data_IF_169037594399
#
_entry.id   IF_169037594399
#
_cell.length_a   1.000
_cell.length_b   1.000
_cell.length_c   1.000
_cell.angle_alpha   90.00
_cell.angle_beta   90.00
_cell.angle_gamma   90.00
#
_symmetry.space_group_name_H-M   'P 1'
#
loop_
_entity.id
_entity.type
_entity.pdbx_description
1 polymer ?
#
# COMPACT_ATOMS: atom_id res chain seq x y z
N UNK A 1 -22.91 56.92 -56.13
CA UNK A 1 -24.06 56.28 -56.59
C UNK A 1 -24.42 55.03 -56.76
N UNK A 2 -25.42 54.76 -56.12
CA UNK A 2 -26.96 54.98 -55.98
C UNK A 2 -27.52 54.10 -53.85
N UNK A 3 -28.05 55.48 -53.31
CA UNK A 3 -29.17 56.27 -53.05
C UNK A 3 -30.03 55.13 -52.68
N UNK A 4 -30.48 55.39 -52.02
CA UNK A 4 -32.42 55.10 -51.34
C UNK A 4 -32.70 54.89 -50.02
N UNK A 5 -32.45 55.19 -48.75
CA UNK A 5 -33.99 56.40 -48.38
C UNK A 5 -35.21 55.80 -47.83
N UNK A 6 -35.61 55.91 -46.50
CA UNK A 6 -36.80 55.97 -45.68
C UNK A 6 -37.79 54.66 -46.02
N UNK A 7 -38.24 53.93 -44.64
CA UNK A 7 -39.36 55.03 -43.63
C UNK A 7 -39.75 53.76 -42.78
N UNK A 8 -40.11 53.98 -41.63
CA UNK A 8 -41.10 53.73 -40.46
C UNK A 8 -42.42 54.09 -40.62
N UNK A 9 -43.34 53.42 -40.26
CA UNK A 9 -43.61 52.82 -38.92
C UNK A 9 -44.95 51.86 -38.93
N UNK A 10 -45.21 51.85 -37.66
CA UNK A 10 -46.00 51.01 -36.71
C UNK A 10 -46.78 49.58 -37.46
N UNK A 11 -46.86 48.23 -36.60
CA UNK A 11 -47.60 48.66 -35.23
C UNK A 11 -47.91 46.80 -34.72
N UNK A 12 -47.63 46.51 -33.54
CA UNK A 12 -47.87 45.14 -32.57
C UNK A 12 -48.33 43.67 -33.16
N UNK A 13 -47.37 43.40 -32.92
CA UNK A 13 -47.64 41.77 -32.39
C UNK A 13 -46.69 41.13 -31.36
N UNK A 14 -46.74 41.17 -29.75
CA UNK A 14 -46.77 40.17 -28.95
C UNK A 14 -45.75 39.21 -28.78
N UNK A 15 -44.59 39.52 -27.86
CA UNK A 15 -44.22 38.55 -27.00
C UNK A 15 -43.69 36.85 -26.87
N UNK A 16 -42.21 37.03 -27.07
CA UNK A 16 -41.67 36.04 -25.51
C UNK A 16 -40.39 36.43 -25.80
N UNK A 17 -39.27 37.12 -24.47
CA UNK A 17 -38.14 37.06 -24.72
C UNK A 17 -37.61 35.88 -23.45
N UNK A 18 -36.74 35.18 -23.84
CA UNK A 18 -36.27 34.48 -23.64
C UNK A 18 -34.86 34.89 -22.89
N UNK A 19 -34.90 34.87 -21.13
CA UNK A 19 -33.31 35.32 -20.26
C UNK A 19 -32.77 34.52 -19.80
N UNK A 20 -31.37 34.70 -20.14
CA UNK A 20 -30.15 34.07 -19.87
C UNK A 20 -30.02 34.39 -18.34
N UNK A 21 -29.55 33.23 -17.93
CA UNK A 21 -29.41 34.18 -16.06
C UNK A 21 -27.54 34.34 -15.65
N UNK A 22 -27.05 35.18 -15.62
CA UNK A 22 -25.79 35.58 -15.11
C UNK A 22 -26.07 36.68 -14.10
N UNK A 23 -26.10 36.11 -12.69
CA UNK A 23 -25.32 37.31 -11.92
C UNK A 23 -25.57 36.07 -10.14
N UNK A 24 -24.07 36.12 -10.03
CA UNK A 24 -23.81 35.30 -8.86
C UNK A 24 -24.16 36.49 -7.61
N UNK A 25 -24.28 36.04 -6.80
CA UNK A 25 -23.92 36.39 -5.12
C UNK A 25 -23.72 35.53 -4.25
N UNK A 26 -23.32 35.30 -3.62
CA UNK A 26 -22.46 34.47 -2.38
C UNK A 26 -22.93 34.28 -1.55
N UNK A 27 -24.05 33.59 -0.44
CA UNK A 27 -23.90 33.60 0.85
C UNK A 27 -25.39 32.45 0.76
N UNK A 28 -24.86 31.48 0.61
CA UNK A 28 -25.53 30.22 1.30
C UNK A 28 -24.99 28.54 1.70
N UNK A 29 -25.38 27.72 2.60
CA UNK A 29 -24.09 27.08 2.75
C UNK A 29 -24.75 25.62 1.70
N UNK A 30 -23.68 25.87 0.52
CA UNK A 30 -24.01 24.87 -0.44
C UNK A 30 -24.78 23.49 -0.14
N UNK A 31 -25.79 23.72 -0.47
CA UNK A 31 -26.15 21.89 -0.76
C UNK A 31 -25.27 21.05 -1.59
N UNK A 32 -24.39 20.23 -1.09
CA UNK A 32 -23.95 19.54 -2.10
C UNK A 32 -24.15 18.99 -3.56
N UNK A 33 -23.32 19.39 -4.16
CA UNK A 33 -24.35 19.47 -5.65
C UNK A 33 -24.59 17.11 -5.98
N UNK A 34 -25.91 17.72 -6.36
CA UNK A 34 -26.74 15.91 -5.93
C UNK A 34 -26.35 14.63 -7.43
N UNK A 35 -25.36 15.83 -8.41
CA UNK A 35 -24.35 14.80 -9.09
C UNK A 35 -23.71 14.37 -8.61
N UNK A 36 -23.19 14.55 -7.35
CA UNK A 36 -21.71 14.02 -6.74
C UNK A 36 -22.05 12.85 -5.80
N UNK A 37 -23.34 13.41 -4.95
CA UNK A 37 -23.64 12.33 -4.33
C UNK A 37 -24.34 10.57 -5.15
N UNK A 38 -24.31 10.95 -6.48
CA UNK A 38 -24.75 10.40 -7.75
C UNK A 38 -23.66 9.25 -8.19
N UNK A 39 -22.46 9.95 -7.92
CA UNK A 39 -21.05 9.00 -8.44
C UNK A 39 -20.81 8.18 -7.14
N UNK A 40 -21.49 8.06 -6.17
CA UNK A 40 -20.85 7.30 -5.07
C UNK A 40 -22.36 6.31 -4.65
N UNK A 41 -23.38 6.77 -5.18
CA UNK A 41 -24.61 5.67 -5.32
C UNK A 41 -24.19 4.74 -6.41
N UNK A 42 -23.53 4.00 -5.93
CA UNK A 42 -23.33 2.07 -6.81
C UNK A 42 -25.20 1.54 -6.54
N UNK A 43 -25.95 2.48 -7.27
CA UNK A 43 -27.14 1.76 -7.36
C UNK A 43 -27.62 0.25 -8.07
N UNK A 44 -26.25 -0.44 -7.85
CA UNK A 44 -26.29 -2.03 -7.78
C UNK A 44 -26.48 -2.86 -6.34
N UNK A 45 -26.34 -1.70 -5.58
CA UNK A 45 -26.89 -2.86 -4.12
C UNK A 45 -28.18 -2.00 -3.06
N UNK A 46 -28.79 -2.51 -3.46
CA UNK A 46 -30.48 -2.23 -2.60
C UNK A 46 -31.11 -2.92 -3.90
N UNK A 47 -32.00 -4.28 -3.26
CA UNK A 47 -33.03 -4.77 -2.73
C UNK A 47 -34.56 -4.52 -3.20
N UNK A 48 -34.40 -5.57 -4.10
CA UNK A 48 -36.42 -5.72 -3.74
C UNK A 48 -36.19 -7.81 -3.16
N UNK A 49 -37.21 -7.63 -2.43
CA UNK A 49 -36.75 -8.88 -1.02
C UNK A 49 -36.81 -10.17 -1.80
N UNK A 50 -35.65 -10.58 -1.69
CA UNK A 50 -35.40 -12.42 -1.10
C UNK A 50 -34.40 -12.59 -0.49
N UNK A 51 -34.51 -13.66 0.52
CA UNK A 51 -33.13 -13.66 1.09
C UNK A 51 -31.63 -13.34 0.47
N UNK A 52 -30.86 -12.21 0.77
CA UNK A 52 -29.53 -12.54 -0.07
C UNK A 52 -28.70 -11.98 0.61
N UNK A 53 -27.89 -13.01 1.32
CA UNK A 53 -26.30 -12.70 1.46
C UNK A 53 -25.54 -11.50 1.16
N UNK A 54 -25.45 -10.70 1.58
CA UNK A 54 -24.39 -9.56 1.73
C UNK A 54 -23.18 -10.10 1.49
N UNK A 55 -22.72 -9.67 0.28
CA UNK A 55 -21.22 -10.50 0.17
C UNK A 55 -19.95 -8.74 0.48
N UNK A 56 -20.29 -8.47 1.64
CA UNK A 56 -19.21 -7.67 2.54
C UNK A 56 -18.60 -8.80 3.43
N UNK A 57 -18.25 -10.01 2.98
CA UNK A 57 -18.08 -11.57 3.25
C UNK A 57 -16.79 -10.87 4.37
N UNK A 58 -16.93 -10.15 5.58
CA UNK A 58 -16.22 -10.27 6.49
C UNK A 58 -15.43 -11.55 6.71
N UNK A 59 -14.44 -12.09 6.29
CA UNK A 59 -13.97 -13.53 6.84
C UNK A 59 -14.28 -13.94 7.77
N UNK A 60 -15.50 -15.40 7.79
CA UNK A 60 -15.90 -15.87 8.53
C UNK A 60 -15.12 -16.35 9.16
N UNK A 61 -15.28 -16.44 11.00
CA UNK A 61 -13.84 -16.60 11.98
C UNK A 61 -13.43 -18.29 11.53
N UNK A 62 -14.75 -18.80 11.34
CA UNK A 62 -13.94 -20.69 10.79
C UNK A 62 -13.21 -20.60 9.62
N UNK A 63 -13.32 -19.66 8.80
CA UNK A 63 -12.52 -19.47 7.21
C UNK A 63 -11.34 -18.97 7.86
N UNK A 64 -11.07 -18.09 8.74
CA UNK A 64 -9.83 -16.89 9.14
C UNK A 64 -8.70 -18.25 9.90
N UNK A 65 -9.63 -19.13 10.70
CA UNK A 65 -8.77 -20.45 11.82
C UNK A 65 -8.62 -21.73 10.78
N UNK A 66 -9.16 -21.93 9.36
CA UNK A 66 -8.60 -22.61 8.30
C UNK A 66 -7.48 -22.21 7.92
N UNK A 67 -7.52 -20.60 7.05
CA UNK A 67 -6.00 -19.83 6.84
C UNK A 67 -5.28 -20.44 7.89
N UNK A 68 -5.49 -20.23 8.90
CA UNK A 68 -3.98 -19.82 9.73
C UNK A 68 -3.39 -20.96 10.07
N UNK A 69 -4.29 -22.45 10.12
CA UNK A 69 -4.25 -23.30 10.46
C UNK A 69 -3.61 -24.15 9.09
N UNK A 70 -3.97 -23.83 8.09
CA UNK A 70 -2.81 -23.88 6.57
C UNK A 70 -1.52 -23.33 6.59
N UNK A 71 -1.76 -22.01 6.88
CA UNK A 71 0.02 -21.06 6.81
C UNK A 71 0.81 -22.06 8.13
N UNK A 72 0.47 -22.30 9.52
CA UNK A 72 1.11 -22.96 10.37
C UNK A 72 1.75 -24.17 10.25
N UNK A 73 0.99 -25.13 9.11
CA UNK A 73 1.61 -26.52 8.84
C UNK A 73 2.92 -25.99 7.50
N UNK A 74 3.02 -25.06 7.11
CA UNK A 74 4.24 -24.82 6.37
C UNK A 74 5.03 -24.19 7.32
N UNK A 75 4.97 -23.93 8.35
CA UNK A 75 6.35 -23.23 9.82
C UNK A 75 7.38 -24.20 9.52
N UNK A 76 8.56 -24.24 9.16
CA UNK A 76 9.57 -24.59 9.69
C UNK A 76 9.65 -25.33 11.25
N UNK A 77 10.31 -26.03 11.51
CA UNK A 77 10.32 -26.92 12.81
C UNK A 77 11.45 -25.79 13.64
N UNK A 78 11.00 -25.81 15.07
CA UNK A 78 11.92 -24.32 15.88
C UNK A 78 13.15 -24.82 15.59
N UNK A 79 13.80 -26.00 15.59
CA UNK A 79 15.44 -26.08 15.40
C UNK A 79 15.84 -25.71 14.08
N UNK A 80 14.99 -25.66 12.54
CA UNK A 80 15.39 -24.96 11.63
C UNK A 80 15.36 -23.66 11.78
N UNK A 81 14.44 -23.09 12.64
CA UNK A 81 14.06 -21.13 12.36
C UNK A 81 15.67 -21.06 13.51
N UNK A 82 15.82 -21.51 13.86
CA UNK A 82 17.41 -21.00 14.58
C UNK A 82 18.14 -21.00 13.33
N UNK A 83 18.39 -21.55 12.71
CA UNK A 83 19.79 -21.86 11.85
C UNK A 83 19.14 -20.41 10.57
N UNK A 84 17.91 -20.73 10.66
CA UNK A 84 16.82 -19.28 9.54
C UNK A 84 16.95 -18.01 10.19
N UNK A 85 16.95 -17.94 11.50
CA UNK A 85 17.17 -17.02 11.84
C UNK A 85 18.25 -16.31 11.69
N UNK A 86 19.35 -17.21 11.89
CA UNK A 86 20.82 -16.40 12.20
C UNK A 86 21.21 -15.55 10.97
N UNK A 87 20.64 -16.28 9.66
CA UNK A 87 20.84 -16.58 8.51
C UNK A 87 20.01 -14.86 8.10
N UNK A 88 19.33 -14.26 8.47
CA UNK A 88 18.46 -13.73 8.09
C UNK A 88 18.90 -11.76 8.09
N UNK A 89 19.66 -11.95 8.91
CA UNK A 89 20.19 -10.11 8.43
C UNK A 89 20.39 -9.13 7.63
N UNK A 90 20.91 -9.88 6.87
CA UNK A 90 21.98 -9.44 5.48
C UNK A 90 20.75 -8.96 4.59
N UNK A 91 20.30 -9.67 4.37
CA UNK A 91 18.93 -9.16 2.76
C UNK A 91 18.00 -8.60 4.01
N UNK A 92 17.38 -8.72 5.20
CA UNK A 92 16.75 -7.76 6.02
C UNK A 92 17.12 -6.05 5.83
N UNK A 93 18.92 -5.81 6.16
CA UNK A 93 18.85 -5.01 6.26
C UNK A 93 19.22 -4.14 4.59
N UNK A 94 19.23 -4.44 3.89
CA UNK A 94 18.95 -4.53 2.13
C UNK A 94 17.76 -3.68 1.82
N UNK A 95 16.91 -4.82 2.55
CA UNK A 95 15.27 -4.27 2.23
C UNK A 95 15.02 -3.36 3.05
N UNK A 96 15.12 -3.11 4.36
CA UNK A 96 15.30 -1.51 4.90
C UNK A 96 15.49 -0.31 4.18
N UNK A 97 16.55 -0.28 3.74
CA UNK A 97 17.35 0.54 3.04
C UNK A 97 16.98 0.76 1.73
N UNK A 98 16.51 -0.06 0.66
CA UNK A 98 16.05 -0.34 -0.68
C UNK A 98 14.70 0.03 -0.57
N UNK A 99 13.60 -0.65 0.34
CA UNK A 99 11.98 -0.04 0.65
C UNK A 99 11.48 0.34 1.31
N UNK A 100 12.48 0.81 2.37
CA UNK A 100 11.91 1.76 3.43
C UNK A 100 11.10 0.82 4.33
N UNK A 101 10.53 -0.31 4.49
CA UNK A 101 9.80 -1.29 5.14
C UNK A 101 10.32 -2.02 6.40
N UNK A 102 9.81 -1.03 7.23
CA UNK A 102 10.26 -1.89 8.50
C UNK A 102 9.40 -2.95 8.99
N UNK A 103 9.68 -4.13 9.29
CA UNK A 103 9.20 -5.93 8.99
C UNK A 103 9.03 -5.65 10.69
N UNK A 104 8.09 -5.80 11.32
CA UNK A 104 7.64 -5.40 12.84
C UNK A 104 8.31 -7.30 13.34
N UNK A 105 8.58 -8.27 12.07
CA UNK A 105 8.84 -9.27 12.39
C UNK A 105 10.99 -9.24 12.83
N UNK A 106 11.53 -8.58 12.90
CA UNK A 106 13.02 -8.52 12.79
C UNK A 106 13.33 -9.25 12.21
N UNK A 107 14.94 -9.21 12.88
CA UNK A 107 15.74 -10.51 12.00
C UNK A 107 16.36 -11.15 13.61
N UNK A 108 16.97 -12.66 13.10
CA UNK A 108 17.93 -13.07 14.24
C UNK A 108 16.96 -13.35 15.53
N UNK A 109 16.96 -12.62 16.81
CA UNK A 109 16.55 -13.09 18.36
C UNK A 109 15.13 -12.97 17.41
N UNK A 110 14.69 -11.69 17.81
CA UNK A 110 13.24 -11.22 17.19
C UNK A 110 12.54 -12.15 16.48
N UNK A 111 13.39 -12.64 15.11
CA UNK A 111 12.35 -13.68 14.09
C UNK A 111 11.68 -14.91 15.16
N UNK A 112 12.66 -14.85 15.74
CA UNK A 112 12.16 -16.35 16.84
C UNK A 112 11.62 -15.98 18.13
N UNK A 113 11.41 -14.75 18.88
CA UNK A 113 10.96 -14.35 19.36
C UNK A 113 9.44 -14.30 18.92
N UNK A 114 9.18 -13.89 17.51
CA UNK A 114 7.73 -13.96 17.07
C UNK A 114 7.02 -14.68 16.47
N UNK A 115 8.12 -15.87 15.81
CA UNK A 115 7.94 -17.37 15.36
C UNK A 115 7.17 -18.23 17.13
N UNK A 116 7.78 -18.20 18.09
CA UNK A 116 7.38 -18.47 19.32
C UNK A 116 5.68 -17.80 19.41
N UNK A 117 5.28 -16.71 19.75
CA UNK A 117 4.13 -15.54 19.89
C UNK A 117 3.46 -16.04 18.37
N UNK A 118 3.55 -16.64 17.59
CA UNK A 118 2.75 -16.90 16.29
C UNK A 118 2.27 -18.30 16.40
N UNK A 119 2.92 -19.06 17.13
CA UNK A 119 2.59 -20.31 17.08
C UNK A 119 2.13 -20.55 18.45
N UNK A 120 1.63 -20.24 19.21
CA UNK A 120 1.16 -19.88 20.49
C UNK A 120 -0.58 -19.09 20.16
N UNK A 121 -0.38 -18.02 19.57
CA UNK A 121 -1.61 -17.10 19.21
C UNK A 121 -1.59 -17.05 18.38
N UNK A 122 -1.82 -17.94 16.99
CA UNK A 122 -2.47 -17.61 15.84
C UNK A 122 -3.86 -17.93 15.63
N UNK A 123 -4.27 -16.65 16.00
CA UNK A 123 -6.13 -16.42 15.54
C UNK A 123 -5.81 -15.77 13.96
N UNK A 124 -4.90 -15.06 13.78
CA UNK A 124 -4.98 -14.23 12.17
C UNK A 124 -4.06 -14.53 11.20
N UNK A 125 -4.35 -14.98 10.29
CA UNK A 125 -3.47 -15.01 9.11
C UNK A 125 -2.30 -14.68 8.69
N UNK A 126 -2.69 -12.74 8.87
CA UNK A 126 -1.51 -11.91 8.73
C UNK A 126 -0.11 -12.56 8.80
N UNK A 127 -0.12 -12.42 10.05
CA UNK A 127 1.26 -12.12 11.09
C UNK A 127 2.01 -13.92 10.69
N UNK A 128 1.12 -14.86 10.19
CA UNK A 128 1.84 -16.32 10.14
C UNK A 128 2.36 -15.86 8.79
N UNK A 129 1.27 -15.08 7.79
CA UNK A 129 2.05 -15.00 6.47
C UNK A 129 3.19 -14.06 6.12
N UNK A 130 3.77 -12.87 6.88
CA UNK A 130 4.44 -11.85 7.09
C UNK A 130 5.51 -12.95 7.35
N UNK A 131 5.65 -13.60 8.69
CA UNK A 131 7.06 -14.41 9.32
C UNK A 131 7.10 -15.92 7.96
N UNK A 132 6.40 -16.46 7.68
CA UNK A 132 6.60 -17.29 6.34
C UNK A 132 7.22 -16.62 5.40
N UNK A 133 6.94 -15.50 4.97
CA UNK A 133 7.50 -14.49 3.29
C UNK A 133 8.91 -14.23 3.90
N UNK A 134 9.18 -13.72 5.40
CA UNK A 134 10.34 -13.73 5.76
C UNK A 134 11.43 -15.30 5.91
N UNK A 135 10.71 -16.10 6.53
CA UNK A 135 11.34 -17.25 6.40
C UNK A 135 11.77 -17.72 5.10
N UNK A 136 10.77 -17.49 4.39
CA UNK A 136 11.50 -18.35 2.82
C UNK A 136 12.02 -17.49 1.82
N UNK A 137 11.94 -16.03 2.12
CA UNK A 137 13.42 -14.81 1.75
C UNK A 137 14.46 -15.14 1.94
N UNK A 138 14.61 -15.82 3.24
CA UNK A 138 15.89 -15.45 4.41
C UNK A 138 16.02 -16.79 3.50
N UNK A 139 15.79 -18.18 3.06
CA UNK A 139 15.52 -19.53 2.65
C UNK A 139 16.30 -19.51 1.23
N UNK A 140 15.89 -18.53 0.83
CA UNK A 140 16.08 -17.91 -1.09
C UNK A 140 17.10 -16.92 -1.29
N UNK A 141 17.65 -16.54 -0.17
CA UNK A 141 18.73 -15.53 -0.08
C UNK A 141 19.96 -16.68 0.69
N UNK A 142 19.65 -17.62 1.51
CA UNK A 142 20.73 -18.49 2.12
C UNK A 142 21.04 -19.72 1.95
N UNK A 143 21.12 -19.73 0.02
CA UNK A 143 21.63 -21.50 -0.42
C UNK A 143 22.58 -22.15 0.46
N UNK A 144 23.64 -21.37 1.38
CA UNK A 144 24.35 -22.73 2.18
C UNK A 144 23.88 -23.25 2.77
N UNK A 145 22.49 -22.69 3.80
CA UNK A 145 22.23 -22.50 4.88
C UNK A 145 21.24 -23.83 5.16
N UNK A 146 20.50 -23.69 3.46
CA UNK A 146 19.29 -24.68 3.58
C UNK A 146 19.80 -26.54 3.19
N UNK A 147 21.48 -26.45 3.23
CA UNK A 147 21.91 -27.98 3.19
C UNK A 147 21.84 -28.21 5.07
N UNK A 148 21.39 -27.74 5.29
CA UNK A 148 21.60 -27.93 7.05
C UNK A 148 20.22 -28.00 7.65
N UNK A 149 19.03 -27.70 6.73
CA UNK A 149 17.80 -27.63 7.32
C UNK A 149 16.86 -28.96 6.91
N UNK A 150 16.31 -29.64 7.90
CA UNK A 150 15.83 -31.19 8.69
C UNK A 150 14.36 -30.97 7.84
N UNK A 151 13.23 -29.78 8.05
CA UNK A 151 12.15 -29.75 7.81
C UNK A 151 12.24 -29.15 6.49
N UNK A 152 13.02 -28.55 5.64
CA UNK A 152 12.66 -28.02 4.57
C UNK A 152 13.47 -28.79 3.35
N UNK A 153 13.19 -29.99 3.00
CA UNK A 153 14.00 -30.83 1.87
C UNK A 153 14.33 -30.30 0.76
N UNK A 154 13.34 -29.98 -0.04
CA UNK A 154 13.36 -29.15 -1.05
C UNK A 154 12.91 -27.51 -1.01
N UNK A 155 14.10 -27.22 -1.24
CA UNK A 155 13.67 -25.36 -0.73
C UNK A 155 12.91 -24.59 -1.90
N UNK A 156 12.78 -25.01 -3.57
CA UNK A 156 12.02 -25.11 -4.80
C UNK A 156 10.31 -24.94 -4.54
N UNK A 157 10.27 -26.43 -3.43
CA UNK A 157 9.10 -26.93 -3.34
C UNK A 157 8.65 -25.68 -2.22
N UNK A 158 9.30 -25.28 -0.76
CA UNK A 158 8.76 -24.85 -0.15
C UNK A 158 8.69 -23.36 -0.35
N UNK A 159 9.42 -22.36 -1.29
CA UNK A 159 8.95 -21.37 -1.69
C UNK A 159 7.79 -21.24 -2.02
N UNK A 160 7.94 -22.19 -3.01
CA UNK A 160 6.65 -22.51 -4.45
C UNK A 160 4.95 -22.73 -3.46
N UNK A 161 4.68 -23.57 -2.69
CA UNK A 161 4.28 -23.61 -2.01
C UNK A 161 3.61 -22.48 -0.69
N UNK A 162 4.77 -21.81 -0.34
CA UNK A 162 4.77 -20.84 0.35
C UNK A 162 4.06 -19.79 -0.09
N UNK A 163 5.03 -19.31 -1.41
CA UNK A 163 4.29 -18.18 -2.79
C UNK A 163 2.79 -18.38 -2.79
N UNK A 164 2.19 -19.18 -3.41
CA UNK A 164 0.71 -20.03 -3.34
C UNK A 164 -0.53 -19.75 -2.85
N UNK A 165 0.25 -20.52 -1.74
CA UNK A 165 -0.77 -20.21 -0.09
C UNK A 165 -0.52 -19.25 0.25
N UNK A 166 0.15 -18.04 0.46
CA UNK A 166 0.05 -17.03 0.82
C UNK A 166 -0.93 -15.91 0.26
N UNK A 167 -0.44 -16.20 -1.43
CA UNK A 167 -1.11 -15.58 -2.14
C UNK A 167 -2.58 -15.67 -2.15
N UNK A 168 -3.01 -16.66 -1.85
CA UNK A 168 -4.64 -17.09 -2.00
C UNK A 168 -5.04 -16.80 -0.63
N UNK A 169 -4.34 -17.24 0.06
CA UNK A 169 -4.73 -16.40 1.75
C UNK A 169 -4.60 -15.04 2.08
N UNK A 170 -4.04 -14.32 1.87
CA UNK A 170 -3.73 -12.97 1.90
C UNK A 170 -3.91 -11.96 1.10
N UNK A 171 -2.87 -12.03 0.04
CA UNK A 171 -2.81 -11.61 -0.94
C UNK A 171 -4.00 -11.61 -2.15
N UNK A 172 -4.85 -12.19 -2.22
CA UNK A 172 -6.01 -12.92 -3.00
C UNK A 172 -7.20 -11.95 -2.11
N UNK A 173 -6.73 -11.67 -1.16
CA UNK A 173 -8.27 -11.39 -0.30
C UNK A 173 -8.19 -9.95 0.40
N UNK A 174 -9.06 -9.05 -0.66
CA UNK A 174 -9.39 -7.72 0.18
C UNK A 174 -8.97 -6.86 1.35
N UNK A 175 -9.77 -8.16 1.71
CA UNK A 175 -10.34 -7.79 3.72
C UNK A 175 -9.01 -7.94 4.51
N UNK A 176 -8.47 -8.71 4.03
CA UNK A 176 -6.80 -9.04 4.67
C UNK A 176 -5.73 -8.23 4.42
N UNK A 177 -6.03 -7.32 3.15
CA UNK A 177 -4.88 -6.68 2.84
C UNK A 177 -5.36 -5.45 3.13
N UNK A 178 -6.19 -4.91 3.02
CA UNK A 178 -7.21 -3.37 3.66
C UNK A 178 -6.72 -2.97 5.15
N UNK A 179 -5.49 -3.65 5.44
CA UNK A 179 -4.96 -3.47 6.71
C UNK A 179 -3.86 -2.68 7.07
N UNK A 180 -3.16 -2.50 7.33
CA UNK A 180 -1.50 -1.89 7.37
C UNK A 180 -0.40 -3.06 7.53
N UNK A 181 -0.55 -4.19 8.33
CA UNK A 181 -0.07 -5.32 8.52
C UNK A 181 -0.27 -6.29 6.73
N UNK A 182 -1.61 -6.25 6.66
CA UNK A 182 -1.61 -6.55 5.26
C UNK A 182 -0.90 -5.79 3.96
N UNK A 183 -0.83 -4.89 4.06
CA UNK A 183 -0.08 -4.24 3.06
C UNK A 183 1.55 -4.72 3.02
N UNK A 184 1.82 -4.04 3.98
CA UNK A 184 3.30 -5.50 4.42
C UNK A 184 3.20 -6.46 4.13
N UNK A 185 2.32 -7.41 4.05
CA UNK A 185 2.09 -9.09 3.77
C UNK A 185 2.72 -8.90 2.40
N UNK A 186 2.06 -7.99 1.66
CA UNK A 186 1.64 -8.05 0.37
C UNK A 186 2.84 -7.27 -0.22
N UNK A 187 3.79 -6.26 0.29
CA UNK A 187 4.62 -5.71 -0.20
C UNK A 187 6.13 -6.64 0.17
N UNK A 188 5.84 -7.60 1.04
CA UNK A 188 7.41 -8.85 1.38
C UNK A 188 6.87 -9.58 -0.14
N UNK A 189 5.49 -10.56 -0.01
CA UNK A 189 5.08 -11.23 -1.12
C UNK A 189 5.51 -11.07 -2.54
N UNK A 190 5.52 -9.27 -2.84
CA UNK A 190 5.93 -8.84 -3.99
C UNK A 190 7.54 -8.91 -3.88
N UNK A 191 8.22 -8.33 -3.23
CA UNK A 191 10.10 -8.90 -2.82
C UNK A 191 10.00 -10.38 -3.20
N UNK A 192 9.34 -11.24 -2.82
CA UNK A 192 9.34 -12.86 -3.07
C UNK A 192 9.33 -13.04 -4.48
N UNK A 193 8.47 -12.66 -5.24
CA UNK A 193 8.01 -12.93 -6.63
C UNK A 193 9.44 -12.14 -7.51
N UNK A 194 9.70 -10.77 -7.04
CA UNK A 194 10.86 -10.60 -8.31
C UNK A 194 11.75 -11.47 -8.10
N UNK A 195 12.05 -12.78 -7.59
CA UNK A 195 13.24 -13.75 -7.66
C UNK A 195 12.35 -14.32 -8.57
N UNK A 196 11.70 -14.39 -9.36
CA UNK A 196 10.91 -15.88 -9.75
C UNK A 196 10.35 -15.54 -11.06
N UNK A 197 10.77 -13.90 -11.84
CA UNK A 197 10.27 -13.74 -12.85
C UNK A 197 9.07 -13.70 -13.60
N UNK A 198 8.01 -13.35 -12.84
CA UNK A 198 6.33 -13.71 -12.67
C UNK A 198 5.91 -12.11 -13.10
N UNK A 199 7.07 -11.19 -14.04
CA UNK A 199 6.78 -9.72 -14.39
C UNK A 199 5.42 -9.52 -14.07
N UNK A 200 4.40 -9.93 -14.99
CA UNK A 200 3.07 -9.35 -14.78
C UNK A 200 2.09 -9.19 -14.26
N UNK A 201 2.09 -10.74 -13.38
CA UNK A 201 1.65 -10.70 -12.47
C UNK A 201 1.65 -10.33 -11.31
N UNK A 202 3.24 -10.12 -10.81
CA UNK A 202 3.72 -9.25 -9.91
C UNK A 202 3.67 -7.09 -9.94
N UNK A 203 3.57 -6.72 -11.19
CA UNK A 203 3.29 -5.71 -11.68
C UNK A 203 2.15 -5.45 -11.19
N UNK A 204 0.89 -6.41 -11.85
CA UNK A 204 -0.50 -6.29 -11.60
C UNK A 204 -1.25 -6.34 -9.75
N UNK A 205 -0.37 -7.04 -9.58
CA UNK A 205 -0.58 -7.54 -7.82
C UNK A 205 -0.18 -6.27 -7.41
N UNK A 206 0.45 -5.19 -7.93
CA UNK A 206 1.48 -4.24 -7.37
C UNK A 206 0.76 -3.00 -6.85
N UNK A 207 -0.31 -3.36 -8.54
CA UNK A 207 -1.49 -1.92 -9.53
C UNK A 207 -2.47 -1.74 -7.90
N UNK A 208 -2.92 -3.29 -7.51
CA UNK A 208 -3.90 -3.56 -6.86
C UNK A 208 -3.58 -3.21 -5.26
N UNK A 209 -2.35 -3.56 -4.60
CA UNK A 209 -2.06 -3.24 -3.59
C UNK A 209 -1.79 -1.32 -3.53
N UNK A 210 -1.82 -1.09 -4.34
CA UNK A 210 -1.49 0.52 -4.46
C UNK A 210 -2.84 1.33 -4.28
N UNK A 211 -3.60 0.35 -4.79
CA UNK A 211 -5.19 0.92 -5.30
C UNK A 211 -6.06 0.80 -3.51
N UNK A 212 -5.62 -0.28 -2.91
CA UNK A 212 -6.07 -0.74 -1.57
C UNK A 212 -5.16 0.29 -0.35
N UNK A 213 -3.97 0.41 -0.29
CA UNK A 213 -3.10 1.62 0.42
C UNK A 213 -3.63 2.76 0.19
N UNK A 214 -4.35 3.47 -1.22
CA UNK A 214 -4.77 4.54 -1.49
C UNK A 214 -5.82 5.18 -0.78
N UNK A 215 -7.39 3.28 -0.84
CA UNK A 215 -8.30 3.40 -0.11
C UNK A 215 -8.65 3.69 1.34
N UNK A 216 -7.12 2.63 2.04
CA UNK A 216 -7.31 3.23 3.54
C UNK A 216 -6.61 4.17 3.64
N UNK A 217 -6.43 5.16 3.08
CA UNK A 217 -5.99 6.45 3.23
C UNK A 217 -4.59 7.02 3.61
N UNK A 218 -3.26 5.71 3.37
CA UNK A 218 -2.02 6.26 3.10
C UNK A 218 -1.36 7.23 2.90
N UNK A 219 -1.75 7.66 1.81
CA UNK A 219 -1.11 8.77 1.17
C UNK A 219 -1.51 10.16 1.88
N UNK A 220 -3.01 9.95 2.29
CA UNK A 220 -3.10 10.74 2.84
C UNK A 220 -2.39 10.99 4.35
N UNK A 221 -2.04 9.63 5.05
CA UNK A 221 -1.36 10.04 6.12
C UNK A 221 0.27 10.55 5.93
N UNK A 222 0.40 10.57 4.62
CA UNK A 222 1.78 10.80 4.73
C UNK A 222 1.84 12.24 3.97
N UNK A 223 1.29 12.85 3.45
CA UNK A 223 0.99 13.88 3.07
C UNK A 223 0.89 14.78 4.58
N UNK A 224 0.23 14.60 5.52
CA UNK A 224 -0.67 15.38 6.62
C UNK A 224 1.02 15.58 7.36
N UNK A 225 1.94 14.34 7.84
CA UNK A 225 2.94 14.80 8.42
C UNK A 225 4.01 15.09 7.60
N UNK A 226 4.01 15.60 5.92
CA UNK A 226 5.25 16.61 5.79
C UNK A 226 4.67 17.71 5.61
N UNK A 227 3.02 18.21 5.94
CA UNK A 227 2.54 19.44 6.00
C UNK A 227 2.89 19.68 7.89
N UNK A 228 2.85 18.76 8.85
CA UNK A 228 3.25 19.12 10.02
C UNK A 228 4.47 19.39 10.60
N UNK A 229 5.61 19.49 9.72
CA UNK A 229 6.75 19.38 9.83
C UNK A 229 6.56 21.12 10.59
N UNK A 230 7.52 21.63 11.83
CA UNK A 230 7.35 22.30 12.90
C UNK A 230 7.61 23.79 12.56
N UNK A 231 6.02 24.54 12.35
CA UNK A 231 6.03 26.00 12.99
C UNK A 231 5.90 25.77 14.35
N UNK A 232 6.45 26.68 14.86
CA UNK A 232 6.45 26.83 16.34
C UNK A 232 4.60 27.46 17.12
N UNK A 233 4.17 27.02 16.97
CA UNK A 233 3.11 27.39 17.86
C UNK A 233 3.05 27.22 19.02
N UNK A 234 2.87 27.73 20.37
CA UNK A 234 2.52 27.45 21.81
C UNK A 234 1.11 27.44 22.12
N UNK A 235 1.07 26.45 22.96
CA UNK A 235 -0.56 26.50 23.42
C UNK A 235 -1.70 25.97 23.13
N UNK A 236 -1.31 24.49 23.13
CA UNK A 236 -2.94 23.62 22.88
C UNK A 236 -2.83 22.46 23.86
N UNK A 237 -3.67 22.60 25.09
CA UNK A 237 -4.13 21.31 26.04
C UNK A 237 -4.46 20.82 25.88
N UNK A 238 -3.96 19.75 24.87
CA UNK A 238 -4.65 17.99 24.71
C UNK A 238 -3.63 17.38 25.67
N UNK A 239 -4.16 16.18 26.34
CA UNK A 239 -3.14 15.16 26.77
C UNK A 239 -2.39 14.49 25.81
N UNK A 240 -1.15 14.69 26.16
CA UNK A 240 0.38 14.48 25.23
C UNK A 240 0.07 12.80 24.97
N UNK A 241 -0.51 12.34 25.85
CA UNK A 241 -0.74 10.52 25.54
C UNK A 241 -1.38 10.92 24.11
N UNK A 242 -2.78 10.84 23.96
CA UNK A 242 -3.56 10.97 22.58
C UNK A 242 -2.53 10.74 21.58
N UNK A 243 -1.93 12.42 21.79
CA UNK A 243 -1.05 13.05 20.58
C UNK A 243 0.26 12.07 20.26
N UNK A 244 0.55 11.80 21.36
CA UNK A 244 1.80 10.60 20.81
C UNK A 244 1.33 9.58 20.21
N UNK A 245 0.15 8.62 20.61
CA UNK A 245 -0.26 7.65 19.81
C UNK A 245 -0.60 7.71 18.26
N UNK A 246 -2.00 8.86 18.24
CA UNK A 246 -2.39 9.12 17.11
C UNK A 246 -1.15 9.36 16.34
N UNK A 247 -0.11 10.21 16.76
CA UNK A 247 0.98 10.72 15.80
C UNK A 247 2.00 9.21 15.13
N UNK A 248 2.08 8.30 16.37
CA UNK A 248 2.97 7.14 16.08
C UNK A 248 2.11 6.49 15.10
N UNK A 249 0.78 6.17 14.81
CA UNK A 249 -0.10 5.59 13.84
C UNK A 249 0.14 6.16 12.85
N UNK A 250 -0.19 7.55 12.52
CA UNK A 250 0.10 8.48 10.99
C UNK A 250 1.57 8.11 10.71
N UNK A 251 2.65 8.36 11.64
CA UNK A 251 4.05 7.83 11.19
C UNK A 251 4.11 6.46 10.84
N UNK A 252 3.57 5.40 10.81
CA UNK A 252 3.73 4.18 10.81
C UNK A 252 3.02 4.09 9.12
N UNK A 253 1.64 4.84 9.22
CA UNK A 253 1.04 4.41 7.84
C UNK A 253 1.75 5.12 6.81
N UNK A 254 2.31 6.51 6.52
CA UNK A 254 3.33 7.46 6.19
C UNK A 254 4.30 6.39 5.72
N UNK A 255 5.25 5.63 6.80
CA UNK A 255 6.45 4.58 6.70
C UNK A 255 6.07 3.78 5.71
N UNK A 256 4.80 3.16 5.84
CA UNK A 256 4.36 1.70 4.55
C UNK A 256 4.06 2.45 3.47
N UNK A 257 3.55 3.71 3.45
CA UNK A 257 3.18 4.45 2.19
C UNK A 257 4.36 4.78 1.17
N UNK A 258 5.03 5.18 2.17
CA UNK A 258 6.64 5.67 1.20
C UNK A 258 7.13 4.06 1.25
N UNK A 259 7.11 3.32 1.60
CA UNK A 259 7.86 1.67 0.62
C UNK A 259 6.94 1.68 -0.32
N UNK A 260 5.48 1.76 -0.17
CA UNK A 260 4.54 1.64 -1.61
C UNK A 260 5.19 2.22 -2.52
N UNK A 261 5.26 3.50 -2.54
CA UNK A 261 5.77 4.25 -3.52
C UNK A 261 7.42 4.10 -3.81
N UNK A 262 8.14 3.47 -2.95
CA UNK A 262 9.69 2.79 -3.30
C UNK A 262 9.83 1.93 -4.38
N UNK A 263 8.92 0.66 -3.56
CA UNK A 263 8.72 -0.49 -4.28
C UNK A 263 8.03 -0.23 -5.93
N UNK A 264 7.16 0.30 -6.10
CA UNK A 264 6.91 0.56 -7.43
C UNK A 264 7.44 1.59 -8.24
N UNK A 265 8.31 2.21 -7.96
CA UNK A 265 9.43 2.90 -8.71
C UNK A 265 10.54 2.10 -9.01
N UNK A 266 11.09 0.94 -8.00
CA UNK A 266 12.22 0.71 -8.00
C UNK A 266 11.29 -1.19 -9.16
N UNK A 267 10.62 -1.13 -8.81
CA UNK A 267 9.70 -2.25 -9.88
C UNK A 267 9.51 -1.79 -11.50
N UNK A 268 9.11 -0.60 -11.55
CA UNK A 268 9.19 -0.15 -12.81
C UNK A 268 10.45 0.25 -13.35
N UNK A 269 10.96 0.79 -12.89
CA UNK A 269 12.66 0.80 -13.03
C UNK A 269 12.95 -0.57 -14.02
N UNK A 270 13.26 -1.90 -13.10
CA UNK A 270 13.72 -2.69 -13.25
C UNK A 270 13.23 -3.53 -14.46
N UNK A 271 12.14 -3.25 -14.59
CA UNK A 271 11.33 -3.90 -16.06
C UNK A 271 10.96 -3.07 -16.79
N UNK A 272 11.06 -1.81 -16.45
CA UNK A 272 10.45 -0.72 -18.18
C UNK A 272 8.96 -0.43 -18.12
N UNK A 273 8.56 -0.50 -16.74
CA UNK A 273 6.86 -0.55 -17.15
C UNK A 273 6.46 1.11 -16.03
N UNK A 274 5.05 1.36 -16.22
CA UNK A 274 4.60 2.87 -15.86
C UNK A 274 4.36 2.54 -14.41
N UNK A 275 4.86 3.88 -13.66
CA UNK A 275 5.39 4.16 -11.97
C UNK A 275 3.29 4.45 -12.23
N UNK A 276 2.85 3.59 -11.13
CA UNK A 276 1.40 4.63 -10.75
C UNK A 276 1.69 5.17 -9.47
N UNK A 277 2.53 5.52 -9.06
CA UNK A 277 2.88 6.34 -7.73
C UNK A 277 3.57 7.60 -7.85
N UNK A 278 3.68 7.97 -9.20
CA UNK A 278 4.39 9.02 -9.78
C UNK A 278 3.65 10.56 -9.44
N UNK A 279 2.66 10.61 -9.05
CA UNK A 279 1.59 12.22 -8.47
C UNK A 279 2.48 12.15 -6.68
N UNK A 280 3.29 11.02 -6.31
CA UNK A 280 3.55 11.38 -4.81
C UNK A 280 4.95 11.06 -4.65
N UNK A 281 5.47 12.16 -4.29
CA UNK A 281 7.08 11.95 -4.21
C UNK A 281 7.50 11.69 -2.68
N UNK A 282 8.52 10.90 -2.90
CA UNK A 282 9.11 9.84 -2.43
C UNK A 282 10.06 11.47 -1.53
N UNK A 283 10.25 11.44 0.35
CA UNK A 283 10.89 11.79 1.10
C UNK A 283 12.15 12.54 0.33
N UNK A 284 12.75 14.11 0.04
CA UNK A 284 13.98 14.44 -0.40
C UNK A 284 14.86 14.24 1.35
N UNK A 285 15.80 13.10 1.35
CA UNK A 285 16.45 13.17 2.13
C UNK A 285 17.88 13.79 2.32
N UNK A 286 18.84 13.89 3.03
CA UNK A 286 20.78 14.11 2.32
C UNK A 286 21.24 13.02 2.06
N UNK A 287 22.19 13.11 1.13
CA UNK A 287 22.66 12.15 0.95
C UNK A 287 23.70 11.42 1.59
N UNK A 288 24.31 12.31 2.41
CA UNK A 288 25.24 12.68 3.55
C UNK A 288 24.49 12.46 4.08
N UNK A 289 24.80 11.57 5.52
CA UNK A 289 25.06 11.83 6.94
C UNK A 289 26.04 12.67 7.67
N UNK A 290 25.55 12.95 9.38
CA UNK A 290 26.16 13.78 10.08
C UNK A 290 27.47 13.46 10.24
N UNK A 291 27.90 12.27 9.69
CA UNK A 291 29.11 11.16 10.05
C UNK A 291 29.82 11.39 8.53
N UNK A 292 29.46 11.82 7.58
CA UNK A 292 29.87 11.92 6.09
C UNK A 292 29.46 10.99 5.43
N UNK A 293 28.84 9.88 5.97
CA UNK A 293 28.47 8.32 5.10
C UNK A 293 27.74 8.62 4.01
N UNK A 294 27.50 7.57 3.54
CA UNK A 294 26.30 7.69 2.37
C UNK A 294 25.03 7.17 2.88
N UNK A 295 24.15 7.83 2.78
CA UNK A 295 22.69 7.61 3.15
C UNK A 295 21.85 6.30 1.62
N UNK A 296 22.17 5.10 1.63
CA UNK A 296 21.93 4.57 0.51
C UNK A 296 19.98 4.41 0.18
N UNK A 297 19.50 4.46 1.02
CA UNK A 297 18.14 5.01 1.09
C UNK A 297 17.86 6.10 0.23
N UNK A 298 18.44 7.19 0.54
CA UNK A 298 18.21 8.60 0.03
C UNK A 298 18.84 8.34 -1.15
N UNK A 299 20.30 7.92 -1.77
CA UNK A 299 20.48 7.85 -2.76
C UNK A 299 19.68 7.52 -4.02
N UNK A 300 19.11 6.08 -3.70
CA UNK A 300 18.19 4.81 -4.40
C UNK A 300 17.00 5.40 -4.87
N UNK A 301 16.10 6.41 -3.37
CA UNK A 301 14.98 6.88 -4.26
C UNK A 301 15.03 7.76 -5.34
N UNK A 302 16.43 8.70 -4.73
CA UNK A 302 16.65 9.80 -5.92
C UNK A 302 17.04 9.28 -7.14
N UNK A 303 17.41 8.29 -7.71
CA UNK A 303 17.92 7.49 -8.47
C UNK A 303 16.35 7.19 -9.45
N UNK A 304 15.52 6.40 -8.39
CA UNK A 304 14.32 5.73 -8.93
C UNK A 304 13.62 7.25 -9.40
N UNK A 305 13.43 8.28 -8.53
CA UNK A 305 12.93 9.30 -9.46
C UNK A 305 12.74 9.83 -10.27
N UNK A 306 14.42 9.88 -10.64
CA UNK A 306 15.34 10.26 -12.10
C UNK A 306 14.63 9.81 -13.22
N UNK A 307 15.11 7.95 -12.78
CA UNK A 307 14.48 7.05 -13.83
C UNK A 307 12.83 7.40 -14.12
N UNK A 308 11.81 7.26 -13.24
CA UNK A 308 10.95 7.32 -13.67
C UNK A 308 10.42 8.28 -14.70
N UNK A 309 11.15 9.67 -14.11
CA UNK A 309 10.79 10.53 -15.05
C UNK A 309 11.51 10.24 -16.38
N UNK A 310 12.32 9.37 -16.28
CA UNK A 310 13.21 9.19 -18.00
C UNK A 310 11.93 8.36 -19.41
N UNK A 311 11.31 7.04 -18.06
CA UNK A 311 10.38 6.42 -18.61
C UNK A 311 9.29 7.49 -19.53
N UNK A 312 8.81 8.04 -19.22
CA UNK A 312 7.74 9.45 -19.48
C UNK A 312 8.12 9.88 -20.06
N UNK A 313 9.26 10.19 -21.10
CA UNK A 313 10.19 10.45 -22.32
C UNK A 313 9.71 9.98 -23.44
N UNK A 314 9.34 8.80 -23.64
CA UNK A 314 9.48 7.92 -24.49
C UNK A 314 8.46 7.83 -24.76
#
# INVERSE_FOLDING_TARGET
MLKFVKAAPTETAHFNHQQSPDSSNPSSPANPPTHLLRLLDNDLLDSNGHETTTPSARLSTSTMSKESTALLKLLPSRGDMVIIAANSSDWLSWYKVLFSLNIAMGAGPVMLENYDKVTQSATHPVPIAILLLAVTLTVQQAPDAISMLRSIPDSATFIKDVSNLVEKVVVSNDDLIADLEGIRCALLFIRLQLGRARVRKTWLTLRRVIAVAELIGLPRAATALHLAEPQPQPDDLQPEQHRQDASADQQEKAEVWESVCAIDRIISMMWSLPVATSSFPLPVRSFIDCQGEVVLQAFIHRLANIASKVLELD
#
